data_IF_652204545423
#
_entry.id   IF_652204545423
#
_cell.length_a   1.000
_cell.length_b   1.000
_cell.length_c   1.000
_cell.angle_alpha   90.00
_cell.angle_beta   90.00
_cell.angle_gamma   90.00
#
_symmetry.space_group_name_H-M   'P 1'
#
loop_
_entity.id
_entity.type
_entity.pdbx_description
1 polymer ?
#
# COMPACT_ATOMS: atom_id res chain seq x y z
N UNK A 1 18.69 -25.82 -8.24
CA UNK A 1 18.18 -25.96 -7.15
C UNK A 1 18.90 -26.48 -6.41
N UNK A 2 19.48 -25.71 -5.17
CA UNK A 2 20.17 -26.58 -3.72
C UNK A 2 18.72 -26.32 -3.26
N UNK A 3 18.48 -27.57 -2.01
CA UNK A 3 17.62 -27.75 -1.29
C UNK A 3 17.86 -26.98 0.13
N UNK A 4 17.67 -25.91 -0.01
CA UNK A 4 18.06 -24.93 1.70
C UNK A 4 17.46 -26.24 2.32
N UNK A 5 18.36 -26.75 3.41
CA UNK A 5 18.32 -27.60 4.05
C UNK A 5 16.95 -26.57 5.54
N UNK A 6 15.89 -26.50 5.68
CA UNK A 6 15.29 -25.78 6.63
C UNK A 6 15.89 -26.38 8.13
N UNK A 7 16.72 -25.78 8.47
CA UNK A 7 17.16 -25.91 10.27
C UNK A 7 15.59 -26.16 10.52
N UNK A 8 15.46 -27.05 11.25
CA UNK A 8 14.36 -27.04 12.26
C UNK A 8 14.54 -25.89 13.49
N UNK A 9 13.62 -25.17 13.91
CA UNK A 9 13.06 -24.62 15.01
C UNK A 9 13.41 -24.89 15.93
N UNK A 10 14.21 -24.62 17.20
CA UNK A 10 14.21 -25.07 18.56
C UNK A 10 12.81 -25.13 19.06
N UNK A 11 12.65 -26.21 19.31
CA UNK A 11 11.42 -26.77 20.59
C UNK A 11 11.44 -25.91 21.20
N UNK A 12 10.35 -25.78 21.82
CA UNK A 12 10.08 -24.58 23.17
C UNK A 12 10.81 -25.24 24.54
N UNK A 13 11.05 -26.66 24.31
CA UNK A 13 11.77 -27.49 25.92
C UNK A 13 13.01 -27.01 25.24
N UNK A 14 13.41 -27.25 24.11
CA UNK A 14 15.28 -26.81 24.01
C UNK A 14 15.50 -25.24 24.30
N UNK A 15 14.78 -24.39 23.57
CA UNK A 15 14.34 -22.92 24.09
C UNK A 15 14.91 -22.48 25.16
N UNK A 16 14.20 -23.44 26.20
CA UNK A 16 13.97 -23.51 27.53
C UNK A 16 15.88 -23.14 27.99
N UNK A 17 16.09 -24.65 27.97
CA UNK A 17 16.99 -25.38 28.08
C UNK A 17 18.02 -24.80 27.48
N UNK A 18 18.35 -23.67 26.42
CA UNK A 18 19.21 -23.03 25.95
C UNK A 18 19.75 -21.50 26.69
N UNK A 19 18.20 -21.05 27.16
CA UNK A 19 18.52 -20.01 27.83
C UNK A 19 18.67 -20.15 28.99
N UNK A 20 18.02 -21.33 29.62
CA UNK A 20 18.97 -21.56 31.12
C UNK A 20 20.42 -21.86 31.05
N UNK A 21 21.10 -22.38 30.25
CA UNK A 21 22.23 -22.54 30.30
C UNK A 21 22.86 -21.65 29.99
N UNK A 22 22.79 -20.90 28.98
CA UNK A 22 23.51 -19.24 28.52
C UNK A 22 23.56 -17.99 29.93
N UNK A 23 22.21 -18.15 30.34
CA UNK A 23 21.94 -17.43 31.65
C UNK A 23 22.89 -17.99 32.74
N UNK A 24 23.01 -19.28 32.83
CA UNK A 24 23.63 -19.51 34.38
C UNK A 24 25.17 -19.53 33.78
N UNK A 25 25.48 -19.83 32.71
CA UNK A 25 26.57 -19.72 32.36
C UNK A 25 27.29 -17.94 32.77
N UNK A 26 26.62 -17.16 31.88
CA UNK A 26 27.36 -15.59 32.30
C UNK A 26 26.84 -15.07 33.78
N UNK A 27 25.85 -15.74 34.76
CA UNK A 27 25.98 -15.40 36.54
C UNK A 27 27.24 -16.33 36.89
N UNK A 28 27.94 -17.02 36.61
CA UNK A 28 28.86 -17.97 37.23
C UNK A 28 30.26 -17.60 37.58
N UNK A 29 30.15 -16.40 37.27
CA UNK A 29 31.73 -15.80 38.03
C UNK A 29 32.16 -15.19 39.32
N UNK A 30 30.32 -14.52 40.45
CA UNK A 30 31.30 -14.49 41.46
C UNK A 30 30.16 -15.03 42.46
N UNK A 31 29.04 -15.23 42.26
CA UNK A 31 27.78 -15.83 43.23
C UNK A 31 27.18 -17.31 42.92
N UNK A 32 27.23 -18.05 43.50
CA UNK A 32 27.15 -19.61 43.21
C UNK A 32 25.55 -19.77 43.80
N UNK A 33 24.79 -18.48 44.10
CA UNK A 33 23.29 -18.37 44.84
C UNK A 33 22.49 -17.73 44.69
N UNK A 34 22.16 -16.81 42.78
CA UNK A 34 21.51 -16.98 42.21
C UNK A 34 19.99 -17.66 42.27
N UNK A 35 19.43 -18.10 43.26
CA UNK A 35 18.33 -18.95 43.15
C UNK A 35 17.79 -18.34 41.87
N UNK A 36 17.33 -19.22 41.04
CA UNK A 36 15.86 -18.62 39.80
C UNK A 36 15.05 -17.61 40.66
N UNK A 37 15.03 -16.70 40.25
CA UNK A 37 14.29 -16.02 40.86
C UNK A 37 12.47 -16.03 39.91
N UNK A 38 11.77 -16.62 40.71
CA UNK A 38 10.30 -16.66 39.65
C UNK A 38 10.39 -15.50 38.97
N UNK A 39 10.77 -14.32 38.91
CA UNK A 39 10.22 -13.46 38.21
C UNK A 39 10.90 -13.39 36.85
N UNK A 40 12.84 -13.85 36.49
CA UNK A 40 12.90 -14.22 35.49
C UNK A 40 12.16 -15.57 34.66
N UNK A 41 11.92 -16.19 35.27
CA UNK A 41 11.07 -17.30 34.26
C UNK A 41 9.69 -16.87 34.31
N UNK A 42 9.26 -16.37 35.04
CA UNK A 42 8.00 -15.96 34.77
C UNK A 42 8.08 -14.67 33.31
N UNK A 43 8.95 -13.83 33.17
CA UNK A 43 9.46 -12.95 32.37
C UNK A 43 9.76 -13.85 31.03
N UNK A 44 10.60 -15.01 31.13
CA UNK A 44 10.97 -15.48 30.32
C UNK A 44 9.55 -16.82 29.75
N UNK A 45 9.08 -17.17 30.25
CA UNK A 45 7.72 -17.66 29.85
C UNK A 45 6.30 -16.58 29.26
N UNK A 46 6.59 -15.70 29.83
CA UNK A 46 5.01 -14.51 29.50
C UNK A 46 5.86 -13.88 28.32
N UNK A 47 7.45 -13.61 27.68
CA UNK A 47 7.67 -12.45 26.95
C UNK A 47 8.95 -13.29 26.25
N UNK A 48 9.81 -13.49 26.68
CA UNK A 48 11.07 -14.00 25.76
C UNK A 48 10.72 -15.66 24.78
N UNK A 49 9.75 -16.59 25.43
CA UNK A 49 9.84 -17.47 24.75
C UNK A 49 8.88 -17.43 23.77
N UNK A 50 7.55 -16.49 23.95
CA UNK A 50 6.78 -16.04 22.73
C UNK A 50 7.01 -15.31 21.41
N UNK A 51 8.49 -14.48 21.70
CA UNK A 51 9.18 -14.08 20.95
C UNK A 51 10.13 -15.40 20.18
N UNK A 52 10.76 -15.53 20.80
CA UNK A 52 11.54 -16.66 20.19
C UNK A 52 10.98 -18.03 19.58
N UNK A 53 9.33 -18.59 19.56
CA UNK A 53 8.97 -19.13 18.94
C UNK A 53 8.32 -18.34 17.54
N UNK A 54 8.03 -17.44 17.29
CA UNK A 54 7.84 -16.22 16.60
C UNK A 54 8.90 -16.41 15.39
N UNK A 55 10.26 -16.45 15.60
CA UNK A 55 11.09 -16.36 14.52
C UNK A 55 11.54 -17.97 13.59
N UNK A 56 11.77 -17.04 12.28
CA UNK A 56 11.75 -18.05 11.50
C UNK A 56 12.69 -18.85 11.22
N UNK A 57 13.60 -18.63 11.97
CA UNK A 57 15.24 -19.73 12.21
C UNK A 57 15.48 -19.74 13.27
N UNK A 58 16.27 -20.90 13.51
CA UNK A 58 17.19 -21.54 14.84
C UNK A 58 18.19 -20.44 14.81
N UNK A 59 19.24 -19.88 13.91
CA UNK A 59 19.95 -18.58 14.33
C UNK A 59 19.60 -17.57 14.63
N UNK A 60 18.31 -17.15 14.08
CA UNK A 60 17.79 -16.05 14.99
C UNK A 60 17.23 -16.08 16.50
N UNK A 61 17.05 -17.32 16.84
CA UNK A 61 16.69 -17.84 17.94
C UNK A 61 17.74 -17.77 19.21
N UNK A 62 19.25 -18.47 18.68
CA UNK A 62 20.11 -18.39 19.61
C UNK A 62 21.04 -17.08 19.31
N UNK A 63 20.84 -15.79 18.51
CA UNK A 63 21.04 -14.57 18.75
C UNK A 63 20.22 -14.33 19.54
N UNK A 64 19.48 -14.14 19.86
CA UNK A 64 18.77 -13.20 20.37
C UNK A 64 18.49 -14.31 21.83
N UNK A 65 18.62 -15.13 21.98
CA UNK A 65 18.87 -15.86 23.50
C UNK A 65 20.64 -15.17 23.87
N UNK A 66 21.45 -14.86 22.91
CA UNK A 66 22.69 -14.15 23.42
C UNK A 66 22.55 -12.77 23.84
N UNK A 67 21.83 -11.97 22.98
CA UNK A 67 21.56 -10.95 23.45
C UNK A 67 20.45 -10.82 24.69
N UNK A 68 19.47 -11.65 25.05
CA UNK A 68 18.41 -11.40 26.37
C UNK A 68 19.50 -11.72 27.59
N UNK A 69 20.67 -12.80 27.44
CA UNK A 69 21.78 -13.20 28.64
C UNK A 69 22.45 -12.46 28.67
N UNK A 70 23.13 -11.48 27.52
CA UNK A 70 24.34 -10.73 27.94
C UNK A 70 24.34 -9.44 29.03
N UNK A 71 25.52 -9.83 30.13
CA UNK A 71 25.83 -8.83 31.46
C UNK A 71 25.14 -7.39 31.04
N UNK A 72 26.26 -6.50 29.89
CA UNK A 72 25.56 -5.45 29.95
C UNK A 72 24.50 -4.76 29.91
N UNK A 73 22.80 -5.83 29.85
CA UNK A 73 21.74 -5.84 29.85
C UNK A 73 21.20 -6.10 31.29
N UNK A 74 21.95 -6.30 32.18
CA UNK A 74 21.78 -6.37 33.66
C UNK A 74 22.24 -5.55 34.43
N UNK A 75 22.96 -4.56 34.42
CA UNK A 75 23.67 -3.57 35.14
C UNK A 75 22.72 -2.16 35.38
N UNK A 76 21.39 -1.64 34.72
CA UNK A 76 20.56 -0.78 34.21
C UNK A 76 19.30 -1.39 34.85
N UNK A 77 18.58 -0.59 35.20
CA UNK A 77 17.34 -1.33 35.67
C UNK A 77 16.33 -1.52 34.48
N UNK A 78 15.83 -2.70 34.54
CA UNK A 78 15.35 -3.84 33.32
C UNK A 78 13.89 -2.66 32.91
N UNK A 79 13.59 -1.88 33.60
CA UNK A 79 12.59 -1.18 33.48
C UNK A 79 12.30 0.01 32.20
N UNK A 80 13.44 0.69 32.52
CA UNK A 80 13.64 1.19 30.79
C UNK A 80 13.42 0.78 29.81
N UNK A 81 14.11 -0.32 29.52
CA UNK A 81 14.19 -1.02 28.18
C UNK A 81 12.84 -2.61 28.31
N UNK A 82 12.05 -2.35 29.12
CA UNK A 82 11.02 -2.83 29.47
C UNK A 82 10.00 -2.54 28.84
N UNK A 83 9.80 -1.13 29.37
CA UNK A 83 9.13 0.27 28.81
C UNK A 83 8.84 0.31 26.78
N UNK A 84 10.62 0.32 26.44
CA UNK A 84 10.62 0.46 25.13
C UNK A 84 10.41 -1.06 24.12
N UNK A 85 10.57 -2.05 24.92
CA UNK A 85 9.70 -3.72 24.56
C UNK A 85 8.32 -3.52 24.51
N UNK A 86 7.44 -3.29 25.72
CA UNK A 86 6.11 -3.40 25.59
C UNK A 86 5.70 -2.15 24.44
N UNK A 87 6.38 -0.73 24.53
CA UNK A 87 6.13 0.14 23.54
C UNK A 87 6.29 -0.45 21.75
N UNK A 88 7.21 -1.55 21.62
CA UNK A 88 7.44 -2.43 20.69
C UNK A 88 6.45 -3.32 20.15
N UNK A 89 6.12 -4.25 21.46
CA UNK A 89 5.08 -4.91 21.38
C UNK A 89 3.47 -4.97 21.01
N UNK A 90 3.16 -3.67 22.22
CA UNK A 90 2.00 -3.12 21.99
C UNK A 90 1.95 -2.52 20.06
N UNK A 91 2.71 -1.89 19.68
CA UNK A 91 2.92 -1.56 18.00
C UNK A 91 2.64 -2.76 17.32
N UNK A 92 3.48 -4.20 17.44
CA UNK A 92 3.30 -4.92 16.91
C UNK A 92 1.89 -5.69 17.13
N UNK A 93 1.33 -5.84 18.20
CA UNK A 93 -0.20 -6.26 18.16
C UNK A 93 -0.89 -5.35 17.27
N UNK A 94 -0.82 -3.89 18.04
CA UNK A 94 -1.62 -3.26 17.00
C UNK A 94 -1.32 -3.03 15.50
N UNK A 95 -0.33 -3.46 15.19
CA UNK A 95 -0.08 -3.64 13.62
C UNK A 95 -0.67 -5.14 13.30
N UNK A 96 -1.10 -6.26 14.02
CA UNK A 96 -1.39 -7.35 13.60
C UNK A 96 -2.99 -7.26 13.97
N UNK A 97 -3.39 -6.72 14.45
CA UNK A 97 -5.22 -6.31 14.34
C UNK A 97 -5.33 -5.44 13.38
N UNK A 98 -4.68 -4.46 13.11
CA UNK A 98 -4.63 -3.82 11.50
C UNK A 98 -4.60 -5.06 10.26
N UNK A 99 -3.67 -5.80 10.57
CA UNK A 99 -4.07 -6.76 9.35
C UNK A 99 -5.26 -7.59 9.70
N UNK A 100 -5.38 -8.03 10.49
CA UNK A 100 -6.27 -8.65 11.09
C UNK A 100 -8.00 -8.63 10.48
N UNK A 101 -8.15 -7.03 11.09
CA UNK A 101 -9.38 -5.79 10.96
C UNK A 101 -9.33 -6.07 9.12
N UNK A 102 -8.46 -5.60 8.34
CA UNK A 102 -8.28 -5.46 7.00
C UNK A 102 -8.66 -6.80 6.30
N UNK A 103 -7.94 -8.26 6.96
CA UNK A 103 -8.33 -9.05 6.21
C UNK A 103 -9.72 -9.61 6.45
N UNK A 104 -10.51 -9.21 7.44
CA UNK A 104 -11.62 -9.41 7.80
C UNK A 104 -12.83 -8.70 6.51
N UNK A 105 -12.47 -7.10 6.69
CA UNK A 105 -12.91 -6.33 5.69
C UNK A 105 -12.61 -6.77 3.78
N UNK A 106 -11.51 -7.22 3.70
CA UNK A 106 -11.11 -7.82 2.43
C UNK A 106 -12.35 -9.30 2.08
N UNK A 107 -12.63 -10.22 3.39
CA UNK A 107 -13.46 -11.52 3.15
C UNK A 107 -14.48 -10.72 3.21
N UNK A 108 -15.21 -9.90 3.67
CA UNK A 108 -16.84 -9.61 3.64
C UNK A 108 -16.63 -8.61 2.50
N UNK A 109 -16.14 -7.99 1.66
CA UNK A 109 -16.01 -7.19 0.64
C UNK A 109 -15.92 -8.82 -0.42
N UNK A 110 -15.63 -9.38 -0.85
CA UNK A 110 -15.67 -10.67 -1.38
C UNK A 110 -16.61 -11.12 -1.50
N UNK A 111 -16.93 -11.52 -0.09
CA UNK A 111 -18.47 -12.01 0.25
C UNK A 111 -19.57 -11.14 -0.79
N UNK A 112 -19.78 -10.61 -0.66
CA UNK A 112 -20.62 -9.38 -0.50
C UNK A 112 -20.86 -8.89 -2.69
N UNK A 113 -19.52 -9.19 -3.03
CA UNK A 113 -19.35 -9.00 -4.65
C UNK A 113 -19.52 -10.39 -4.84
N UNK A 114 -19.26 -11.87 -4.18
CA UNK A 114 -19.47 -12.42 -4.79
C UNK A 114 -21.08 -13.15 -4.80
N UNK A 115 -21.90 -12.50 -3.94
CA UNK A 115 -23.24 -12.43 -4.13
C UNK A 115 -24.01 -11.44 -4.78
N UNK A 116 -23.25 -10.88 -5.01
CA UNK A 116 -23.90 -9.63 -6.27
C UNK A 116 -23.48 -10.16 -7.52
N UNK A 117 -22.28 -10.94 -8.08
CA UNK A 117 -21.92 -11.29 -9.05
C UNK A 117 -23.25 -12.36 -9.54
N UNK A 118 -23.34 -13.57 -8.06
CA UNK A 118 -24.43 -14.62 -8.53
C UNK A 118 -25.92 -14.10 -8.95
N UNK A 119 -26.37 -12.96 -8.09
CA UNK A 119 -27.74 -12.65 -8.30
C UNK A 119 -27.90 -12.21 -9.69
N UNK A 120 -26.93 -10.97 -10.30
CA UNK A 120 -26.87 -11.05 -11.96
C UNK A 120 -26.98 -11.55 -12.63
N UNK A 121 -26.18 -12.87 -12.30
CA UNK A 121 -26.18 -14.29 -13.32
C UNK A 121 -27.19 -14.87 -13.13
N UNK A 122 -28.24 -15.03 -11.92
CA UNK A 122 -29.44 -15.81 -12.07
C UNK A 122 -30.38 -14.64 -13.08
N UNK A 123 -30.16 -13.39 -13.08
CA UNK A 123 -30.82 -12.16 -13.77
C UNK A 123 -30.31 -12.08 -15.23
N UNK A 124 -29.45 -13.31 -15.94
CA UNK A 124 -29.06 -13.39 -17.19
C UNK A 124 -27.84 -12.30 -17.81
N UNK A 125 -27.41 -11.46 -16.58
CA UNK A 125 -26.23 -9.99 -16.59
C UNK A 125 -24.74 -11.00 -16.08
N UNK A 126 -24.03 -10.82 -17.01
CA UNK A 126 -22.56 -11.16 -17.22
C UNK A 126 -22.08 -9.96 -16.70
N UNK A 127 -21.20 -9.96 -15.43
CA UNK A 127 -20.46 -8.98 -15.10
C UNK A 127 -19.73 -8.16 -16.45
N UNK A 128 -18.72 -7.12 -17.18
CA UNK A 128 -18.82 -6.64 -17.98
C UNK A 128 -17.13 -6.14 -17.18
N UNK A 129 -16.16 -6.63 -17.02
CA UNK A 129 -14.48 -5.89 -17.16
C UNK A 129 -14.62 -4.83 -17.56
N UNK A 130 -14.05 -3.26 -17.35
CA UNK A 130 -13.90 -2.50 -18.09
C UNK A 130 -12.41 -3.20 -19.81
N UNK A 131 -12.43 -2.43 -20.65
CA UNK A 131 -11.95 -2.87 -21.41
C UNK A 131 -10.32 -2.53 -20.88
N UNK A 132 -9.48 -3.19 -21.31
CA UNK A 132 -8.01 -3.40 -20.46
C UNK A 132 -7.50 -1.79 -21.97
N UNK A 133 -7.21 -0.52 -21.76
CA UNK A 133 -6.97 0.40 -22.56
C UNK A 133 -5.27 -0.15 -23.28
N UNK A 134 -4.93 -0.04 -24.38
CA UNK A 134 -3.48 0.11 -24.90
C UNK A 134 -2.88 0.70 -25.22
N UNK A 135 -1.68 0.99 -25.25
CA UNK A 135 -0.69 2.06 -25.28
C UNK A 135 -0.77 2.24 -26.90
N UNK A 136 -1.35 1.69 -27.95
CA UNK A 136 -1.30 1.36 -29.05
C UNK A 136 -2.52 2.26 -30.10
N UNK A 137 -3.50 2.12 -29.16
CA UNK A 137 -4.95 2.80 -29.20
C UNK A 137 -4.71 4.08 -29.46
N UNK A 138 -4.29 5.47 -28.75
CA UNK A 138 -4.19 6.31 -28.50
C UNK A 138 -2.62 7.19 -29.51
N UNK A 139 -2.39 7.18 -30.91
CA UNK A 139 -1.51 7.63 -31.35
C UNK A 139 -1.41 8.99 -31.27
N UNK A 140 -2.75 9.08 -31.62
CA UNK A 140 -3.27 11.12 -31.56
C UNK A 140 -2.32 12.26 -30.09
N UNK A 141 -1.87 10.83 -28.81
CA UNK A 141 -1.84 11.37 -27.77
C UNK A 141 -0.29 12.00 -27.75
N UNK A 142 0.85 11.56 -29.18
CA UNK A 142 1.81 11.79 -28.90
C UNK A 142 2.06 12.85 -29.19
N UNK A 143 1.27 13.52 -29.84
CA UNK A 143 1.21 15.26 -30.68
C UNK A 143 0.84 16.40 -29.51
N UNK A 144 0.22 15.61 -28.62
CA UNK A 144 -0.79 16.61 -27.37
C UNK A 144 -0.41 16.43 -26.08
N UNK A 145 0.94 15.37 -25.70
CA UNK A 145 1.20 15.47 -24.55
C UNK A 145 2.60 16.10 -24.41
N UNK A 146 3.44 15.97 -23.39
CA UNK A 146 5.47 16.27 -23.62
C UNK A 146 5.65 14.66 -23.73
N UNK A 147 6.68 14.59 -24.60
CA UNK A 147 7.59 13.61 -24.64
C UNK A 147 8.05 12.52 -23.67
N UNK A 148 8.30 13.13 -22.46
CA UNK A 148 8.65 12.83 -21.39
C UNK A 148 7.48 11.99 -20.80
N UNK A 149 6.61 12.12 -20.43
CA UNK A 149 4.77 11.88 -20.03
C UNK A 149 4.80 10.82 -20.87
N UNK A 150 4.47 10.93 -22.24
CA UNK A 150 4.36 9.52 -23.28
C UNK A 150 5.30 8.56 -22.72
N UNK A 151 6.91 8.85 -22.99
CA UNK A 151 7.56 8.13 -22.70
C UNK A 151 7.33 7.38 -21.22
N UNK A 152 7.22 8.15 -20.45
CA UNK A 152 6.72 6.67 -18.48
C UNK A 152 5.58 6.35 -19.10
N UNK A 153 4.61 6.68 -19.76
CA UNK A 153 3.35 6.06 -19.96
C UNK A 153 3.38 4.67 -20.88
N UNK A 154 4.45 5.01 -21.47
CA UNK A 154 5.06 3.68 -22.86
C UNK A 154 5.63 2.84 -22.34
N UNK A 155 6.59 2.97 -21.08
CA UNK A 155 7.07 2.34 -20.73
C UNK A 155 6.52 0.82 -19.86
N UNK A 156 6.91 -0.58 -20.84
CA UNK A 156 5.48 -1.67 -20.58
C UNK A 156 6.43 -2.21 -19.36
N UNK A 157 7.38 -1.96 -18.51
CA UNK A 157 7.77 -2.71 -17.14
C UNK A 157 8.20 -1.69 -15.93
N UNK A 158 7.36 -0.99 -15.49
CA UNK A 158 7.13 -0.81 -14.69
C UNK A 158 6.28 -1.60 -13.46
N UNK A 159 6.77 -2.06 -12.30
CA UNK A 159 6.34 -2.40 -11.18
C UNK A 159 4.87 -2.16 -10.71
N UNK A 160 4.86 -0.58 -11.35
CA UNK A 160 3.87 0.16 -10.65
C UNK A 160 3.52 0.37 -12.59
N UNK A 161 2.59 -0.59 -12.64
CA UNK A 161 2.26 -0.99 -14.62
C UNK A 161 0.88 0.15 -14.26
N UNK A 162 1.09 1.62 -14.60
CA UNK A 162 -0.19 2.66 -15.37
C UNK A 162 -0.57 1.78 -16.05
N UNK A 163 -2.23 1.56 -16.01
CA UNK A 163 -3.26 0.87 -16.76
C UNK A 163 -3.33 2.04 -17.85
N UNK A 164 -3.48 1.29 -18.64
CA UNK A 164 -3.25 1.78 -20.05
C UNK A 164 -4.66 3.13 -19.96
N UNK A 165 -5.58 2.94 -19.11
CA UNK A 165 -6.70 4.14 -18.62
C UNK A 165 -6.31 5.05 -17.93
N UNK A 166 -4.67 5.26 -18.05
CA UNK A 166 -3.87 6.45 -17.82
C UNK A 166 -4.08 7.83 -19.13
N UNK A 167 -4.03 6.31 -20.07
CA UNK A 167 -3.99 7.56 -21.24
C UNK A 167 -5.56 8.07 -21.41
N UNK A 168 -6.29 7.66 -21.24
CA UNK A 168 -8.09 8.26 -21.25
C UNK A 168 -7.98 9.08 -20.39
N UNK A 169 -7.15 9.01 -19.18
CA UNK A 169 -7.41 10.34 -18.80
C UNK A 169 -6.80 11.86 -18.87
N UNK A 170 -5.54 11.10 -19.61
CA UNK A 170 -4.50 11.85 -19.96
C UNK A 170 -5.03 12.87 -21.64
N UNK A 171 -5.73 12.16 -22.47
CA UNK A 171 -6.86 12.61 -22.98
C UNK A 171 -7.78 13.76 -22.84
N UNK A 172 -8.56 13.15 -21.85
CA UNK A 172 -9.62 13.95 -21.15
C UNK A 172 -8.67 15.30 -21.06
N UNK A 173 -7.62 15.33 -20.57
CA UNK A 173 -7.08 16.21 -19.88
C UNK A 173 -6.51 17.24 -20.24
N UNK A 174 -5.74 16.60 -21.60
CA UNK A 174 -5.04 17.35 -22.83
C UNK A 174 -6.33 18.42 -23.32
N UNK A 175 -7.68 18.29 -23.66
CA UNK A 175 -9.05 18.59 -24.01
C UNK A 175 -9.05 19.86 -23.38
N UNK A 176 -8.85 19.70 -22.30
CA UNK A 176 -8.96 21.32 -21.37
C UNK A 176 -7.79 22.31 -21.33
N UNK A 177 -6.68 21.30 -20.68
CA UNK A 177 -5.41 21.59 -20.29
C UNK A 177 -3.81 21.32 -20.82
N UNK A 178 -4.50 21.93 -22.57
CA UNK A 178 -3.45 21.45 -24.08
C UNK A 178 -1.82 22.03 -23.44
N UNK A 179 -1.89 23.36 -22.79
CA UNK A 179 -0.37 23.90 -22.67
C UNK A 179 -0.21 23.54 -21.32
N UNK A 180 -1.12 23.00 -20.40
CA UNK A 180 -0.27 21.80 -19.04
C UNK A 180 -0.11 20.81 -19.72
N UNK A 181 -0.21 20.12 -20.83
CA UNK A 181 0.12 19.52 -21.07
C UNK A 181 1.39 19.18 -21.79
N UNK A 182 1.48 20.25 -22.62
CA UNK A 182 2.82 20.40 -23.48
C UNK A 182 3.98 21.23 -22.83
N UNK A 183 3.79 20.76 -21.13
CA UNK A 183 4.66 21.98 -20.65
C UNK A 183 5.86 21.61 -20.50
N UNK A 184 7.34 21.50 -20.82
CA UNK A 184 8.60 21.49 -20.51
C UNK A 184 9.16 21.41 -19.15
N UNK A 185 8.46 22.30 -18.52
CA UNK A 185 8.88 22.40 -16.81
C UNK A 185 9.28 20.83 -16.68
N UNK A 186 10.38 20.36 -15.71
CA UNK A 186 10.42 18.93 -15.67
C UNK A 186 9.77 18.83 -14.05
N UNK A 187 9.90 19.83 -13.15
CA UNK A 187 8.80 19.51 -12.19
C UNK A 187 7.63 19.63 -12.46
N UNK A 188 6.49 20.15 -12.92
CA UNK A 188 5.02 20.07 -13.62
C UNK A 188 5.00 18.82 -14.11
N UNK A 189 6.67 18.37 -15.12
CA UNK A 189 6.33 17.42 -15.60
C UNK A 189 5.72 16.07 -15.10
N UNK A 190 7.10 15.61 -13.74
CA UNK A 190 7.02 14.66 -12.40
C UNK A 190 5.79 14.23 -12.08
N UNK A 191 5.36 16.23 -11.32
CA UNK A 191 3.52 16.77 -10.80
C UNK A 191 2.70 16.04 -11.55
N UNK A 192 2.52 16.12 -13.06
CA UNK A 192 1.56 15.38 -13.63
C UNK A 192 1.68 13.74 -13.73
N UNK A 193 3.09 13.02 -13.87
CA UNK A 193 3.00 11.64 -13.99
C UNK A 193 2.06 11.58 -12.70
N UNK A 194 2.56 11.99 -11.44
CA UNK A 194 2.14 11.66 -10.13
C UNK A 194 0.70 11.55 -9.87
N UNK A 195 0.01 12.89 -10.14
CA UNK A 195 -1.41 13.30 -10.50
C UNK A 195 -2.17 12.20 -11.09
N UNK A 196 -1.67 11.57 -12.67
CA UNK A 196 -1.83 10.74 -13.50
C UNK A 196 -2.14 9.23 -12.68
N UNK A 197 -1.03 8.99 -11.92
CA UNK A 197 -1.55 7.34 -11.40
C UNK A 197 -2.46 7.89 -10.18
N UNK A 198 -2.27 8.80 -9.32
CA UNK A 198 -3.36 8.47 -8.10
C UNK A 198 -4.76 8.80 -8.59
N UNK A 199 -5.14 9.39 -10.33
CA UNK A 199 -6.18 9.73 -10.67
C UNK A 199 -6.25 8.42 -11.08
N UNK A 200 -5.64 7.70 -11.62
CA UNK A 200 -5.58 6.34 -12.13
C UNK A 200 -6.50 5.22 -11.21
N UNK A 201 -6.06 5.30 -10.22
CA UNK A 201 -6.09 4.29 -8.98
C UNK A 201 -7.48 5.01 -8.35
N UNK A 202 -7.80 6.28 -8.19
CA UNK A 202 -8.92 6.75 -8.00
C UNK A 202 -9.95 5.86 -8.91
N UNK A 203 -10.21 6.45 -10.25
CA UNK A 203 -11.21 5.94 -11.07
C UNK A 203 -11.39 4.62 -11.65
N UNK A 204 -10.23 3.90 -11.58
CA UNK A 204 -10.28 1.97 -11.65
C UNK A 204 -10.67 1.35 -9.96
N UNK A 205 -10.06 1.76 -9.03
CA UNK A 205 -11.26 1.46 -7.91
C UNK A 205 -12.57 1.44 -7.87
N UNK A 206 -13.11 2.70 -8.37
CA UNK A 206 -14.70 2.82 -8.47
C UNK A 206 -15.20 1.81 -9.39
N UNK A 207 -14.57 1.84 -10.36
CA UNK A 207 -14.95 1.01 -12.04
C UNK A 207 -14.91 -0.44 -12.15
N UNK A 208 -13.55 -0.68 -11.26
CA UNK A 208 -13.81 -2.03 -11.10
C UNK A 208 -14.23 -2.87 -10.14
N UNK A 209 -15.19 -2.11 -8.79
CA UNK A 209 -16.23 -2.75 -8.35
C UNK A 209 -17.30 -3.76 -9.06
N UNK A 210 -17.60 -4.64 -8.39
CA UNK A 210 -18.50 -5.80 -9.06
C UNK A 210 -19.60 -5.19 -9.76
N UNK A 211 -20.62 -4.25 -8.48
CA UNK A 211 -21.72 -3.31 -9.05
C UNK A 211 -21.52 -2.66 -10.11
N UNK A 212 -20.32 -2.22 -10.45
CA UNK A 212 -19.96 -1.19 -11.79
C UNK A 212 -19.98 -2.18 -12.71
N UNK A 213 -19.11 -3.13 -13.09
CA UNK A 213 -19.43 -4.01 -13.99
C UNK A 213 -20.49 -4.84 -14.49
N UNK A 214 -21.79 -4.58 -13.10
CA UNK A 214 -23.21 -5.29 -13.56
C UNK A 214 -23.63 -4.15 -14.40
N UNK A 215 -23.68 -2.90 -14.15
CA UNK A 215 -23.89 -1.81 -14.70
C UNK A 215 -23.56 -1.40 -15.97
N UNK A 216 -22.49 -2.13 -16.54
CA UNK A 216 -21.75 -1.47 -17.37
C UNK A 216 -21.98 -2.75 -18.47
N UNK A 217 -22.40 -4.13 -17.68
CA UNK A 217 -22.76 -5.24 -18.60
C UNK A 217 -24.33 -4.55 -19.08
N UNK A 218 -24.76 -3.64 -18.18
CA UNK A 218 -26.61 -3.39 -18.71
C UNK A 218 -26.16 -1.92 -19.67
N UNK A 219 -25.05 -1.55 -20.25
CA UNK A 219 -24.83 -0.21 -21.03
C UNK A 219 -24.57 0.98 -19.84
N UNK A 220 -24.27 1.21 -18.94
CA UNK A 220 -23.70 2.46 -18.47
C UNK A 220 -22.33 2.48 -18.39
N UNK A 221 -22.39 3.59 -19.05
CA UNK A 221 -20.85 3.99 -19.49
C UNK A 221 -19.78 3.92 -18.08
N UNK A 222 -18.72 4.32 -18.23
CA UNK A 222 -17.72 4.52 -17.09
C UNK A 222 -17.86 6.05 -16.43
N UNK A 223 -18.47 6.87 -17.85
CA UNK A 223 -18.30 7.95 -17.15
C UNK A 223 -19.49 8.58 -16.21
N UNK A 224 -20.48 7.70 -16.54
CA UNK A 224 -21.83 7.99 -15.92
C UNK A 224 -21.40 7.14 -14.43
N UNK A 225 -20.91 6.15 -14.05
CA UNK A 225 -20.42 5.07 -13.13
C UNK A 225 -19.43 5.97 -12.42
N UNK A 226 -18.87 6.74 -12.76
CA UNK A 226 -17.63 7.59 -12.14
C UNK A 226 -18.68 8.68 -11.20
N UNK A 227 -19.61 9.07 -12.31
CA UNK A 227 -20.68 10.35 -11.77
C UNK A 227 -21.07 9.85 -10.43
N UNK A 228 -21.65 8.52 -10.52
CA UNK A 228 -22.80 8.28 -9.49
C UNK A 228 -21.92 7.50 -8.15
N UNK A 229 -20.89 7.37 -8.57
CA UNK A 229 -19.57 6.94 -7.64
C UNK A 229 -18.76 8.17 -6.81
N UNK A 230 -19.60 9.43 -7.51
CA UNK A 230 -18.82 10.95 -6.97
C UNK A 230 -17.54 11.00 -6.85
N UNK A 231 -16.49 10.45 -8.02
CA UNK A 231 -15.10 10.67 -8.61
C UNK A 231 -15.13 11.58 -9.18
N UNK A 232 -14.57 12.97 -8.76
CA UNK A 232 -14.04 14.34 -9.56
C UNK A 232 -12.78 13.70 -10.56
N UNK A 233 -13.15 13.73 -11.83
CA UNK A 233 -12.06 13.37 -13.09
C UNK A 233 -10.83 14.10 -13.39
N UNK A 234 -10.80 15.54 -12.26
CA UNK A 234 -9.85 16.57 -12.28
C UNK A 234 -9.61 16.17 -11.03
N UNK A 235 -9.43 15.93 -10.30
CA UNK A 235 -9.16 16.12 -8.46
C UNK A 235 -7.66 16.15 -8.32
N UNK A 236 -6.97 15.11 -9.27
CA UNK A 236 -5.33 14.99 -8.81
C UNK A 236 -4.82 16.64 -9.30
N UNK A 237 -5.39 16.41 -10.71
CA UNK A 237 -4.87 17.58 -11.56
C UNK A 237 -4.82 18.72 -10.76
N UNK A 238 -5.82 19.67 -10.37
CA UNK A 238 -6.04 20.42 -9.94
C UNK A 238 -6.01 20.93 -8.27
N UNK A 239 -5.35 19.86 -7.57
CA UNK A 239 -4.72 19.63 -5.91
C UNK A 239 -3.11 19.27 -6.52
N UNK A 240 -3.12 19.11 -7.44
CA UNK A 240 -1.19 19.27 -7.32
C UNK A 240 -0.71 20.97 -7.20
N UNK A 241 0.39 21.26 -6.48
CA UNK A 241 0.82 22.84 -6.19
C UNK A 241 1.27 23.41 -7.22
N UNK A 242 2.62 21.73 -7.76
CA UNK A 242 3.33 22.35 -8.38
C UNK A 242 2.72 22.75 -9.85
N UNK A 243 1.90 21.93 -10.56
CA UNK A 243 0.91 21.94 -11.36
C UNK A 243 -0.06 23.63 -11.28
N UNK A 244 -0.46 23.82 -10.15
CA UNK A 244 -1.09 25.04 -10.24
C UNK A 244 0.00 26.04 -10.24
N UNK A 245 0.98 26.00 -9.96
CA UNK A 245 1.83 27.12 -9.78
C UNK A 245 2.66 27.12 -11.40
N UNK A 246 2.36 25.85 -12.16
CA UNK A 246 3.08 26.38 -13.43
C UNK A 246 2.61 27.34 -14.31
N UNK A 247 3.38 28.22 -15.32
CA UNK A 247 2.61 29.05 -16.53
C UNK A 247 1.72 28.87 -17.22
N UNK A 248 2.26 27.37 -17.72
CA UNK A 248 1.31 26.63 -19.15
C UNK A 248 -0.01 26.30 -18.22
N UNK A 249 -0.32 26.26 -17.19
CA UNK A 249 -1.44 25.42 -16.66
C UNK A 249 -2.44 26.65 -16.10
N UNK A 250 -1.56 28.22 -15.94
CA UNK A 250 -2.52 29.20 -15.50
C UNK A 250 -3.01 29.71 -17.21
N UNK A 251 -2.24 29.75 -18.18
CA UNK A 251 -2.62 30.31 -19.03
C UNK A 251 -3.93 29.47 -20.12
N UNK A 252 -3.84 28.23 -19.62
CA UNK A 252 -5.01 27.31 -19.53
C UNK A 252 -6.36 27.53 -18.53
N UNK A 253 -6.03 28.04 -17.51
CA UNK A 253 -7.07 28.47 -16.48
C UNK A 253 -7.91 29.62 -16.89
N UNK A 254 -6.82 30.95 -17.86
CA UNK A 254 -7.21 32.11 -18.57
C UNK A 254 -8.06 31.90 -19.52
N UNK A 255 -7.60 30.92 -20.08
CA UNK A 255 -8.57 30.45 -21.35
C UNK A 255 -9.49 30.13 -21.32
N UNK A 256 -9.90 28.83 -20.17
CA UNK A 256 -11.13 27.96 -19.76
C UNK A 256 -12.10 29.52 -19.56
N UNK A 257 -11.57 30.67 -18.43
CA UNK A 257 -12.27 31.76 -17.70
C UNK A 257 -12.86 32.47 -19.25
N UNK A 258 -12.16 32.81 -19.92
CA UNK A 258 -12.94 33.61 -21.29
C UNK A 258 -13.79 32.70 -21.98
N UNK A 259 -13.54 31.58 -21.62
CA UNK A 259 -14.85 30.86 -22.73
C UNK A 259 -16.09 30.58 -21.95
N UNK A 260 -16.02 31.22 -20.78
CA UNK A 260 -16.93 30.88 -19.21
C UNK A 260 -17.07 29.22 -18.71
N UNK A 261 -16.28 28.89 -18.67
CA UNK A 261 -15.89 27.67 -17.97
C UNK A 261 -14.46 28.33 -16.56
N UNK A 262 -15.48 28.06 -15.12
CA UNK A 262 -14.77 28.12 -14.63
C UNK A 262 -13.52 27.16 -13.88
N UNK A 263 -13.13 27.18 -12.84
CA UNK A 263 -12.39 25.89 -12.19
C UNK A 263 -13.09 25.19 -11.47
N UNK A 264 -14.26 25.92 -10.38
CA UNK A 264 -15.44 25.45 -9.81
C UNK A 264 -16.00 24.35 -10.59
N UNK A 265 -16.26 24.60 -11.86
CA UNK A 265 -17.32 23.99 -12.34
C UNK A 265 -16.74 22.64 -12.86
N UNK A 266 -15.37 21.90 -12.68
CA UNK A 266 -14.67 20.62 -12.50
C UNK A 266 -14.78 19.98 -11.28
N UNK A 267 -14.88 20.67 -10.29
CA UNK A 267 -15.54 20.38 -9.11
C UNK A 267 -16.87 19.82 -8.36
N UNK A 268 -17.65 20.25 -9.77
CA UNK A 268 -19.18 20.18 -9.38
C UNK A 268 -19.18 18.01 -10.05
N UNK A 269 -19.96 17.39 -8.70
CA UNK A 269 -20.34 15.91 -9.09
C UNK A 269 -21.68 16.02 -9.10
#
# INVERSE_FOLDING_TARGET
MEKKEQIAQMSRIELEQEFRKKFTAEANMEDSKREWSDRVMKNFYTKTLVYLLSLESREEQEEFIDLATNRQFQKNPIEREIDYMNMYLEEMEYQQEQIAMEHQVKQAEWKMEWKMEQEAKKRGIIPMMREEYHPHRNPHLINKIAPEIWGFLSLENSQDRLDAYAFFIMDRWAHYFPQTMKTKDQRTIMSLIEAVIEQTKMETKALDRMEAQIKRAQGVSDMELLKEAQVNQYYHLLKADYIMQDSSHQMDLETLKKTGIKREDFYQI
#
